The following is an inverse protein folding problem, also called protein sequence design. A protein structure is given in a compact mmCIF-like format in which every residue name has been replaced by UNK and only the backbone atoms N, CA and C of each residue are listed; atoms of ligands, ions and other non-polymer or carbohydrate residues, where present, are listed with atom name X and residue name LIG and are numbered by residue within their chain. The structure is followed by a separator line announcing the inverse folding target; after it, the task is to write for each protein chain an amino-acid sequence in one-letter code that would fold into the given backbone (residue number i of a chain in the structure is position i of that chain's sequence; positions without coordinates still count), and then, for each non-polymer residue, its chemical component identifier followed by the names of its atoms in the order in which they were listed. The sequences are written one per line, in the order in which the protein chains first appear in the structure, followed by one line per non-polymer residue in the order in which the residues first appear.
data_IF_843274837993
#
_entry.id   IF_843274837993
#
_cell.length_a   1.000
_cell.length_b   1.000
_cell.length_c   1.000
_cell.angle_alpha   90.00
_cell.angle_beta   90.00
_cell.angle_gamma   90.00
#
_symmetry.space_group_name_H-M   'P 1'
#
loop_
_entity.id
_entity.type
_entity.pdbx_description
1 polymer ?
#
# COMPACT_ATOMS: atom_id res chain seq x y z
N UNK A 1 7.79 -4.08 -14.77
CA UNK A 1 7.34 -3.97 -13.73
C UNK A 1 7.17 -4.91 -13.14
N UNK A 2 7.08 -5.09 -11.39
CA UNK A 2 6.77 -6.22 -10.82
C UNK A 2 5.84 -5.76 -10.19
N UNK A 3 5.18 -6.14 -8.97
CA UNK A 3 4.52 -5.96 -7.72
C UNK A 3 4.87 -6.86 -6.50
N UNK A 4 5.43 -6.50 -5.85
CA UNK A 4 6.36 -7.34 -4.47
C UNK A 4 5.69 -6.40 -2.70
N UNK A 5 5.60 -7.34 -1.94
CA UNK A 5 5.69 -7.08 -0.86
C UNK A 5 6.86 -5.92 -0.46
N UNK A 6 6.47 -5.18 0.03
CA UNK A 6 7.50 -4.19 0.91
C UNK A 6 8.70 -5.11 1.93
N UNK A 7 8.42 -5.98 2.50
CA UNK A 7 9.04 -6.57 3.48
C UNK A 7 10.15 -7.50 2.38
N UNK A 8 10.16 -7.87 1.16
CA UNK A 8 11.13 -8.39 0.31
C UNK A 8 11.39 -7.57 -1.19
N UNK A 9 11.48 -6.41 -0.79
CA UNK A 9 12.28 -5.56 -1.31
C UNK A 9 13.51 -5.65 -0.48
N UNK A 10 14.60 -5.65 -1.63
CA UNK A 10 15.81 -5.88 -1.17
C UNK A 10 16.57 -4.65 -0.06
N UNK A 11 16.60 -4.21 -0.96
CA UNK A 11 17.37 -2.42 -0.15
C UNK A 11 16.21 -1.40 0.76
N UNK A 12 16.04 -1.79 1.71
CA UNK A 12 15.61 -1.00 2.68
C UNK A 12 16.09 0.20 3.03
N UNK A 13 17.29 0.65 2.73
CA UNK A 13 17.86 2.43 2.57
C UNK A 13 16.97 2.86 1.22
N UNK A 14 16.60 2.33 -0.01
CA UNK A 14 15.82 2.74 -0.65
C UNK A 14 14.57 3.08 -0.19
N UNK A 15 14.18 1.96 0.07
CA UNK A 15 12.64 1.77 0.45
C UNK A 15 12.09 3.15 1.52
N UNK A 16 13.32 3.54 2.53
CA UNK A 16 13.45 4.97 3.60
C UNK A 16 12.87 5.86 2.75
N UNK A 17 14.25 5.97 2.03
CA UNK A 17 14.70 6.68 0.62
C UNK A 17 13.00 7.30 0.21
N UNK A 18 12.80 6.56 -0.57
CA UNK A 18 11.53 6.52 -0.98
C UNK A 18 10.04 7.14 -0.06
N UNK A 19 10.03 6.58 1.42
CA UNK A 19 8.88 7.31 2.18
C UNK A 19 9.36 8.65 2.58
N UNK A 20 10.35 9.11 2.76
CA UNK A 20 10.66 10.30 2.80
C UNK A 20 10.31 11.34 1.58
N UNK A 21 10.57 10.73 0.67
CA UNK A 21 10.23 11.30 -0.68
C UNK A 21 8.63 11.73 -0.83
N UNK A 22 8.22 10.34 -0.77
CA UNK A 22 6.15 10.77 -0.85
C UNK A 22 5.64 11.03 0.02
N UNK A 23 6.46 10.74 2.26
CA UNK A 23 5.87 11.30 2.46
C UNK A 23 6.49 12.52 3.51
N UNK A 24 6.33 13.39 2.68
CA UNK A 24 7.65 14.56 3.59
C UNK A 24 6.88 14.72 5.02
N UNK A 25 5.80 14.95 5.34
CA UNK A 25 4.90 15.59 5.97
C UNK A 25 5.53 14.12 7.42
N UNK A 26 5.75 13.04 7.46
CA UNK A 26 6.18 11.79 8.03
C UNK A 26 7.75 11.83 8.09
N UNK A 27 8.60 12.56 7.05
CA UNK A 27 10.41 12.00 6.81
C UNK A 27 11.06 11.83 8.23
N UNK A 28 10.37 12.88 9.54
CA UNK A 28 11.06 12.54 10.78
C UNK A 28 10.70 11.63 11.61
N UNK A 29 9.62 10.66 11.33
CA UNK A 29 9.39 9.72 12.24
C UNK A 29 10.23 8.77 12.02
N UNK A 30 10.49 8.09 13.18
CA UNK A 30 11.32 6.22 13.49
C UNK A 30 10.96 5.53 12.64
N UNK A 31 12.15 4.98 12.11
CA UNK A 31 11.91 3.46 11.28
C UNK A 31 11.17 2.44 11.87
N UNK A 32 11.16 2.32 13.06
CA UNK A 32 9.98 1.48 14.07
C UNK A 32 8.70 2.07 13.53
N UNK A 33 8.28 3.28 13.66
CA UNK A 33 7.25 3.46 12.98
C UNK A 33 6.08 3.21 11.61
N UNK A 34 7.28 3.06 10.70
CA UNK A 34 6.36 2.37 9.67
C UNK A 34 6.46 0.63 9.57
N UNK A 35 7.23 0.29 10.60
CA UNK A 35 6.97 -1.20 10.58
C UNK A 35 6.13 -1.38 11.57
N UNK A 36 5.64 -0.50 12.44
CA UNK A 36 4.14 -0.47 12.97
C UNK A 36 3.10 -0.45 12.23
N UNK A 37 3.31 0.75 11.64
CA UNK A 37 1.62 1.38 10.35
C UNK A 37 1.54 -0.21 9.57
N UNK A 38 2.61 -0.67 9.08
CA UNK A 38 1.85 -1.54 8.04
C UNK A 38 2.23 -2.91 8.44
N UNK A 39 2.60 -3.40 9.69
CA UNK A 39 2.54 -5.03 10.56
C UNK A 39 1.77 -5.08 11.23
N UNK A 40 2.03 -3.96 12.42
CA UNK A 40 0.90 -4.07 13.62
C UNK A 40 0.90 -5.46 14.12
N UNK A 41 0.15 -6.06 14.49
CA UNK A 41 0.35 -7.34 15.37
C UNK A 41 0.14 -8.53 14.15
N UNK A 42 0.23 -7.94 12.71
CA UNK A 42 -0.18 -9.35 12.15
C UNK A 42 1.49 -9.34 10.96
N UNK A 43 2.14 -10.12 11.45
CA UNK A 43 3.45 -9.87 10.40
C UNK A 43 3.24 -11.02 8.89
N UNK A 44 2.16 -11.79 9.06
CA UNK A 44 1.48 -12.89 8.24
C UNK A 44 1.19 -11.53 6.90
N UNK A 45 0.75 -10.53 6.79
CA UNK A 45 0.36 -9.60 6.03
C UNK A 45 1.40 -9.25 4.85
N UNK A 46 1.04 -9.19 3.21
CA UNK A 46 1.78 -8.49 2.61
C UNK A 46 1.95 -7.11 2.27
N UNK A 47 1.53 -6.64 3.38
CA UNK A 47 1.49 -5.12 2.77
C UNK A 47 3.21 -4.52 3.69
N UNK A 48 3.45 -3.06 3.25
CA UNK A 48 2.44 -2.50 1.91
C UNK A 48 3.39 -3.23 0.66
N UNK A 49 2.46 -2.91 -0.74
CA UNK A 49 2.56 -3.52 -2.09
C UNK A 49 3.44 -2.57 -2.47
N UNK A 50 4.11 -2.84 -2.88
CA UNK A 50 5.54 -1.78 -4.28
C UNK A 50 5.46 -2.45 -5.69
N UNK A 51 5.03 -1.17 -6.25
CA UNK A 51 5.32 -1.54 -7.91
C UNK A 51 7.03 -0.75 -8.00
N UNK A 52 7.71 -1.98 -8.71
CA UNK A 52 9.15 -2.07 -8.53
C UNK A 52 9.21 -1.58 -9.93
N UNK A 53 10.24 -0.94 -11.17
CA UNK A 53 10.93 -1.15 -12.43
C UNK A 53 11.96 -0.71 -12.58
N UNK A 54 12.60 -1.71 -12.99
CA UNK A 54 14.46 -1.46 -13.20
C UNK A 54 14.45 -1.11 -11.55
N UNK A 55 14.25 -1.71 -10.95
CA UNK A 55 14.92 -1.54 -9.38
C UNK A 55 14.32 -0.33 -8.18
N UNK A 56 13.52 0.61 -9.73
CA UNK A 56 13.08 1.76 -8.58
C UNK A 56 11.42 1.64 -8.60
N UNK A 57 11.54 2.31 -7.26
CA UNK A 57 9.91 2.04 -6.72
C UNK A 57 9.23 3.31 -7.19
N UNK A 58 8.04 2.39 -8.02
CA UNK A 58 7.23 3.77 -8.38
C UNK A 58 5.93 4.15 -8.45
N UNK A 59 5.73 3.00 -7.07
CA UNK A 59 4.25 3.28 -6.79
C UNK A 59 3.97 2.20 -5.46
N UNK A 60 3.15 2.92 -4.82
CA UNK A 60 3.02 2.33 -3.50
C UNK A 60 1.53 1.84 -2.93
N UNK A 61 1.16 1.06 -2.41
CA UNK A 61 -0.23 0.36 -1.77
C UNK A 61 -0.15 -0.11 -0.30
N UNK A 62 -0.45 1.09 0.54
CA UNK A 62 -0.45 0.17 1.85
C UNK A 62 -1.28 -0.03 2.70
N UNK A 63 -1.40 -1.23 3.71
CA UNK A 63 -2.37 -1.51 4.10
C UNK A 63 -2.62 -1.90 5.33
N UNK A 64 -3.42 -1.94 6.49
CA UNK A 64 -3.38 -2.02 7.53
C UNK A 64 -4.67 -3.40 7.78
N UNK A 65 -4.05 -4.35 8.47
CA UNK A 65 -4.79 -5.72 8.53
C UNK A 65 -5.86 -5.05 9.49
N UNK A 66 -6.94 -5.73 9.20
CA UNK A 66 -8.01 -6.26 10.20
C UNK A 66 -9.07 -6.84 10.15
N UNK A 67 -10.53 -6.97 11.21
CA UNK A 67 -11.49 -7.92 11.14
C UNK A 67 -12.23 -6.93 11.32
N UNK A 68 -13.07 -7.45 9.80
CA UNK A 68 -14.64 -6.56 9.97
C UNK A 68 -15.89 -7.62 10.70
N UNK A 69 -16.58 -7.31 11.56
CA UNK A 69 -17.80 -8.04 11.88
C UNK A 69 -18.93 -7.56 11.40
N UNK A 70 -19.82 -8.44 10.43
CA UNK A 70 -20.87 -8.23 10.10
C UNK A 70 -21.90 -9.20 9.95
N UNK A 71 -22.68 -9.05 10.58
CA UNK A 71 -24.30 -10.22 11.20
C UNK A 71 -23.62 -11.19 11.52
N UNK A 72 -22.79 -11.10 13.00
CA UNK A 72 -22.14 -12.04 13.85
C UNK A 72 -21.05 -13.13 12.90
N UNK A 73 -20.58 -12.61 11.73
CA UNK A 73 -19.59 -13.17 10.89
C UNK A 73 -18.21 -12.21 10.90
N UNK A 74 -17.14 -12.88 10.88
CA UNK A 74 -15.93 -12.25 10.77
C UNK A 74 -15.08 -12.24 9.33
N UNK A 75 -14.90 -10.84 8.55
CA UNK A 75 -14.12 -11.14 7.37
C UNK A 75 -12.41 -10.40 7.60
N UNK A 76 -12.23 -11.09 7.24
CA UNK A 76 -10.11 -11.08 7.15
C UNK A 76 -10.44 -9.69 6.17
N UNK A 77 -10.00 -8.35 6.84
CA UNK A 77 -9.96 -7.00 6.33
C UNK A 77 -8.31 -6.39 6.20
N UNK A 78 -9.00 -5.00 5.60
CA UNK A 78 -8.00 -4.58 5.51
C UNK A 78 -8.55 -2.81 5.15
N UNK A 79 -7.86 -1.82 5.96
CA UNK A 79 -8.06 -0.43 5.48
C UNK A 79 -6.93 -0.79 4.26
N UNK A 80 -7.14 0.25 3.18
CA UNK A 80 -6.34 0.58 1.78
C UNK A 80 -5.81 1.74 2.23
N UNK A 81 -4.74 2.55 2.17
CA UNK A 81 -4.33 3.34 2.80
C UNK A 81 -2.97 3.82 2.17
N UNK A 82 -2.20 5.07 2.43
CA UNK A 82 -0.79 5.52 1.48
C UNK A 82 -0.80 4.77 -0.21
N UNK A 83 -2.13 5.28 -0.80
CA UNK A 83 -1.82 4.88 -1.94
C UNK A 83 -1.04 6.03 -2.88
N UNK A 84 0.13 5.86 -3.35
CA UNK A 84 0.68 6.67 -4.22
C UNK A 84 1.72 6.37 -5.31
N UNK A 85 1.42 7.00 -6.24
CA UNK A 85 2.17 6.69 -7.64
C UNK A 85 3.06 8.22 -8.03
N UNK A 86 4.13 7.48 -8.01
CA UNK A 86 5.24 8.79 -9.14
C UNK A 86 4.53 9.61 -10.38
N UNK A 87 4.27 10.74 -10.13
CA UNK A 87 3.86 11.33 -11.33
C UNK A 87 4.32 10.82 -12.63
N UNK A 88 5.57 10.74 -12.96
CA UNK A 88 5.94 10.06 -14.55
C UNK A 88 5.44 8.63 -14.74
N UNK A 89 4.66 8.02 -13.94
CA UNK A 89 3.96 6.71 -13.97
C UNK A 89 2.72 6.78 -13.94
N UNK A 90 2.14 7.84 -13.69
CA UNK A 90 0.39 8.00 -13.74
C UNK A 90 0.06 7.69 -14.86
N UNK A 91 -1.45 7.34 -14.60
CA UNK A 91 -2.14 7.20 -16.23
C UNK A 91 -1.59 6.40 -16.85
N UNK A 92 -0.59 5.32 -16.97
CA UNK A 92 -0.14 4.12 -17.54
C UNK A 92 -0.93 2.56 -16.78
N UNK A 93 -1.98 2.48 -16.09
CA UNK A 93 -2.54 1.35 -15.38
C UNK A 93 -1.83 0.66 -14.36
N UNK A 94 -0.86 1.33 -14.19
CA UNK A 94 0.28 0.35 -13.03
C UNK A 94 -0.75 0.67 -11.39
N UNK A 95 -1.35 1.59 -11.42
CA UNK A 95 -2.26 2.15 -10.52
C UNK A 95 -3.05 1.02 -10.12
N UNK A 96 -3.57 0.67 -11.17
CA UNK A 96 -5.26 -0.35 -11.35
C UNK A 96 -4.56 -1.65 -10.95
N UNK A 97 -3.31 -2.12 -11.37
CA UNK A 97 -2.29 -3.21 -11.28
C UNK A 97 -2.28 -3.39 -9.92
N UNK A 98 -1.53 -2.08 -9.15
CA UNK A 98 -1.02 -2.15 -8.25
C UNK A 98 -2.27 -2.54 -6.41
N UNK A 99 -3.75 -1.67 -7.20
CA UNK A 99 -4.97 -1.65 -6.65
C UNK A 99 -5.30 -3.37 -6.82
N UNK A 100 -5.31 -3.84 -7.51
CA UNK A 100 -5.69 -5.17 -8.02
C UNK A 100 -4.90 -6.71 -7.22
N UNK A 101 -3.24 -6.37 -7.15
CA UNK A 101 -2.92 -6.93 -6.23
C UNK A 101 -3.33 -6.84 -4.97
N UNK A 102 -3.54 -6.07 -4.47
CA UNK A 102 -4.07 -5.54 -2.88
C UNK A 102 -4.98 -6.36 -2.80
N UNK A 103 -6.17 -5.67 -3.80
CA UNK A 103 -7.64 -6.43 -3.46
C UNK A 103 -7.86 -8.02 -3.42
N UNK A 104 -6.37 -8.45 -3.99
CA UNK A 104 -6.42 -10.04 -4.29
C UNK A 104 -6.16 -10.77 -2.78
N UNK A 105 -5.80 -9.44 -1.62
CA UNK A 105 -5.24 -10.20 -0.64
C UNK A 105 -6.16 -10.05 0.64
N UNK A 106 -7.52 -9.84 0.36
CA UNK A 106 -8.17 -9.71 1.24
C UNK A 106 -9.52 -10.04 1.21
N UNK A 107 -10.52 -11.05 1.64
CA UNK A 107 -12.24 -10.97 1.13
C UNK A 107 -12.72 -9.57 1.13
N UNK A 108 -12.02 -8.35 1.80
CA UNK A 108 -12.81 -7.24 1.92
C UNK A 108 -12.06 -6.24 2.18
N UNK A 109 -11.66 -5.10 1.52
CA UNK A 109 -11.01 -3.91 1.87
C UNK A 109 -12.01 -2.35 2.08
N UNK A 110 -11.52 -2.04 2.70
CA UNK A 110 -11.72 -0.60 3.49
C UNK A 110 -11.14 0.49 2.88
N UNK A 111 -11.40 1.58 2.46
CA UNK A 111 -10.90 2.73 2.42
C UNK A 111 -11.25 4.17 2.16
N UNK A 112 -10.88 5.41 2.45
CA UNK A 112 -11.41 6.96 2.23
C UNK A 112 -10.71 7.26 1.30
N UNK A 113 -11.69 7.61 0.26
CA UNK A 113 -11.37 8.18 -0.87
C UNK A 113 -11.05 9.74 -0.90
N UNK A 114 -9.79 10.34 -1.32
CA UNK A 114 -10.16 11.75 -1.77
C UNK A 114 -10.50 12.10 -3.35
N UNK A 115 -10.71 13.31 -3.44
CA UNK A 115 -10.88 13.88 -5.21
C UNK A 115 -9.96 13.20 -5.63
N UNK A 116 -8.47 12.87 -5.66
CA UNK A 116 -7.98 12.58 -6.48
C UNK A 116 -8.13 10.40 -6.82
N UNK A 117 -8.13 10.27 -5.98
CA UNK A 117 -8.58 8.60 -5.69
C UNK A 117 -9.63 7.70 -6.10
N UNK A 118 -10.84 8.32 -5.53
CA UNK A 118 -12.21 8.41 -6.34
C UNK A 118 -12.51 7.90 -7.56
N UNK A 119 -11.55 8.26 -8.57
CA UNK A 119 -11.57 7.65 -10.11
C UNK A 119 -10.98 6.89 -10.01
N UNK A 120 -9.87 6.23 -8.85
CA UNK A 120 -9.29 4.93 -9.69
C UNK A 120 -10.15 3.91 -8.86
N UNK A 121 -10.80 4.34 -8.04
CA UNK A 121 -11.65 3.14 -7.23
C UNK A 121 -13.20 2.90 -7.63
N UNK A 122 -13.46 3.81 -8.66
CA UNK A 122 -14.68 4.00 -9.47
C UNK A 122 -14.86 2.65 -10.71
N UNK A 123 -13.78 2.28 -11.02
CA UNK A 123 -12.99 1.73 -11.80
C UNK A 123 -13.13 -0.29 -11.17
N UNK A 124 -13.65 -0.40 -10.08
CA UNK A 124 -13.53 -2.17 -9.51
C UNK A 124 -15.06 -1.93 -9.17
#
# INVERSE_FOLDING_TARGET
MEIISAKKYPDKEKLLSFYHEIFPGRANLPTEYWSWLYTGSDNSSAYPLLAVESGKIIGHAGGTPCTLNLNKKSYSSAWFNDFMMLEPYRGKGVGKKLTEAWMAQVSTGITFCNDQSIEVFNKF
#
